data_IF_376140117579
#
_entry.id   IF_376140117579
#
_cell.length_a   1.000
_cell.length_b   1.000
_cell.length_c   1.000
_cell.angle_alpha   90.00
_cell.angle_beta   90.00
_cell.angle_gamma   90.00
#
_symmetry.space_group_name_H-M   'P 1'
#
loop_
_entity.id
_entity.type
_entity.pdbx_description
1 polymer ?
#
# COMPACT_ATOMS: atom_id res chain seq x y z
N UNK A 1 -4.14 15.39 -5.55
CA UNK A 1 -5.61 15.43 -6.43
C UNK A 1 -5.80 14.57 -7.21
N UNK A 2 -6.42 13.64 -7.11
CA UNK A 2 -7.10 12.37 -7.75
C UNK A 2 -7.63 12.96 -9.23
N UNK A 3 -7.29 12.31 -10.04
CA UNK A 3 -8.22 12.38 -11.77
C UNK A 3 -7.70 11.14 -12.37
N UNK A 4 -8.79 10.25 -13.15
CA UNK A 4 -8.80 9.29 -13.69
C UNK A 4 -8.60 9.67 -14.51
N UNK A 5 -9.08 10.73 -15.28
CA UNK A 5 -9.25 11.66 -16.80
C UNK A 5 -8.38 11.88 -17.26
N UNK A 6 -7.05 11.84 -16.90
CA UNK A 6 -5.50 12.37 -17.11
C UNK A 6 -5.70 12.75 -19.01
N UNK A 7 -5.76 11.69 -19.10
CA UNK A 7 -5.66 11.86 -21.15
C UNK A 7 -6.71 12.87 -21.72
N UNK A 8 -7.77 13.78 -20.68
CA UNK A 8 -8.63 14.36 -21.72
C UNK A 8 -8.10 16.16 -20.76
N UNK A 9 -7.24 16.01 -19.99
CA UNK A 9 -7.14 17.39 -19.06
C UNK A 9 -5.79 17.88 -20.37
N UNK A 10 -5.97 19.26 -21.16
CA UNK A 10 -5.32 20.06 -21.74
C UNK A 10 -3.92 20.51 -20.72
N UNK A 11 -3.79 20.50 -19.46
CA UNK A 11 -2.52 20.86 -18.67
C UNK A 11 -2.31 19.20 -17.42
N UNK A 12 -2.05 18.51 -18.19
CA UNK A 12 -1.43 17.29 -17.59
C UNK A 12 -0.46 17.73 -16.65
N UNK A 13 -0.13 18.25 -15.45
CA UNK A 13 1.41 18.03 -14.98
C UNK A 13 2.25 17.26 -14.75
N UNK A 14 3.39 17.82 -14.84
CA UNK A 14 4.84 17.24 -15.03
C UNK A 14 4.65 15.70 -14.48
N UNK A 15 5.29 14.98 -15.32
CA UNK A 15 5.37 13.74 -14.87
C UNK A 15 6.40 13.15 -13.28
N UNK A 16 6.97 14.13 -13.46
CA UNK A 16 7.92 13.90 -11.66
C UNK A 16 7.26 14.25 -10.48
N UNK A 17 5.78 14.99 -10.75
CA UNK A 17 5.04 15.49 -9.45
C UNK A 17 3.92 14.34 -9.65
N UNK A 18 3.71 13.61 -10.73
CA UNK A 18 2.69 12.45 -10.34
C UNK A 18 3.16 11.33 -10.01
N UNK A 19 2.47 10.50 -9.35
CA UNK A 19 2.79 9.29 -8.31
C UNK A 19 1.63 8.26 -9.08
N UNK A 20 1.50 7.04 -8.80
CA UNK A 20 0.99 6.39 -8.76
C UNK A 20 0.18 6.13 -7.64
N UNK A 21 -1.81 5.99 -7.07
CA UNK A 21 -2.36 5.94 -6.24
C UNK A 21 -2.74 4.37 -5.68
N UNK A 22 -2.28 3.84 -5.00
CA UNK A 22 -2.54 2.59 -4.73
C UNK A 22 -3.79 3.00 -3.84
N UNK A 23 -5.08 2.30 -3.61
CA UNK A 23 -6.35 2.21 -3.65
C UNK A 23 -6.65 0.46 -3.21
N UNK A 24 -7.64 0.17 -2.35
CA UNK A 24 -8.14 -1.04 -2.21
C UNK A 24 -8.66 -1.35 -3.37
N UNK A 25 -9.04 -1.02 -4.17
CA UNK A 25 -9.56 -1.24 -5.66
C UNK A 25 -8.75 -1.82 -6.89
N UNK A 26 -7.16 -1.37 -5.96
CA UNK A 26 -6.54 -1.67 -7.12
C UNK A 26 -5.42 -3.45 -6.62
N UNK A 27 -5.40 -3.41 -5.12
CA UNK A 27 -5.30 -4.41 -4.73
C UNK A 27 -5.95 -6.07 -4.37
N UNK A 28 -4.91 -7.52 -5.10
CA UNK A 28 -5.52 -8.42 -5.14
C UNK A 28 -4.72 -9.15 -4.06
N UNK A 29 -4.85 -10.09 -4.12
CA UNK A 29 -3.82 -10.93 -3.06
C UNK A 29 -2.74 -11.25 -3.90
N UNK A 30 -1.77 -11.28 -3.27
CA UNK A 30 -0.12 -11.29 -4.14
C UNK A 30 0.27 -10.04 -5.43
N UNK A 31 -0.58 -9.63 -5.96
CA UNK A 31 -0.35 -8.01 -6.71
C UNK A 31 -0.96 -7.17 -6.93
N UNK A 32 -0.47 -5.88 -7.30
CA UNK A 32 -1.46 -4.53 -7.39
C UNK A 32 -1.51 -4.15 -9.15
N UNK A 33 -2.85 -4.32 -9.13
CA UNK A 33 -2.89 -3.91 -10.64
C UNK A 33 -2.52 -2.49 -10.68
N UNK A 34 -1.47 -2.20 -11.56
CA UNK A 34 -0.63 -0.87 -11.49
C UNK A 34 -1.46 0.08 -12.71
N UNK A 35 -2.57 -0.60 -14.04
CA UNK A 35 -2.58 -0.40 -14.69
C UNK A 35 -3.87 0.74 -14.55
N UNK A 36 -5.28 0.04 -13.52
CA UNK A 36 -5.87 0.91 -12.92
C UNK A 36 -6.11 1.90 -11.90
N UNK A 37 -4.62 2.18 -11.75
CA UNK A 37 -4.79 3.30 -10.31
C UNK A 37 -4.44 4.42 -10.89
N UNK A 38 -5.04 5.11 -10.10
CA UNK A 38 -5.18 6.66 -10.22
C UNK A 38 -3.79 7.46 -10.52
N UNK A 39 -3.48 8.14 -10.89
CA UNK A 39 -2.48 8.96 -10.60
C UNK A 39 -2.90 10.18 -9.34
N UNK A 40 -1.43 10.56 -8.59
CA UNK A 40 -2.03 11.62 -7.74
C UNK A 40 -0.59 12.86 -8.02
N UNK A 41 -1.30 13.88 -7.86
CA UNK A 41 0.28 14.97 -8.14
C UNK A 41 0.12 15.18 -6.40
N UNK A 42 1.62 14.91 -6.16
CA UNK A 42 1.72 15.03 -4.73
C UNK A 42 2.99 15.56 -4.55
N UNK A 43 2.52 17.32 -4.13
CA UNK A 43 3.31 17.93 -4.13
C UNK A 43 4.91 18.34 -2.65
N UNK A 44 4.58 17.69 -2.02
CA UNK A 44 5.99 17.10 -1.10
C UNK A 44 7.05 15.80 -1.65
N UNK A 45 8.22 16.48 -1.06
CA UNK A 45 9.44 15.50 -1.44
C UNK A 45 10.40 15.59 -0.29
N UNK A 46 11.29 14.81 -0.20
CA UNK A 46 12.15 14.82 0.76
C UNK A 46 13.80 15.32 0.48
N UNK A 47 13.70 16.39 1.02
CA UNK A 47 15.08 17.53 1.30
C UNK A 47 16.05 17.09 2.62
N UNK A 48 17.43 16.45 2.71
CA UNK A 48 18.11 16.36 3.10
C UNK A 48 17.01 15.21 5.20
N UNK A 49 16.70 14.88 4.65
CA UNK A 49 15.77 13.79 5.67
C UNK A 49 14.49 14.79 5.92
N UNK A 50 14.34 15.93 5.58
CA UNK A 50 13.03 16.80 5.82
C UNK A 50 12.04 16.78 5.00
N UNK A 51 10.78 16.63 5.42
CA UNK A 51 9.77 16.76 4.19
C UNK A 51 9.86 18.31 3.55
N UNK A 52 10.33 18.61 2.31
CA UNK A 52 10.27 19.94 1.58
C UNK A 52 8.86 19.86 0.80
N UNK A 53 8.68 20.86 0.29
CA UNK A 53 7.54 21.33 -1.14
C UNK A 53 8.14 21.71 -2.29
N UNK A 54 7.72 21.26 -2.88
CA UNK A 54 7.77 22.03 -4.16
C UNK A 54 7.67 23.36 -4.55
N UNK A 55 8.41 24.15 -5.32
CA UNK A 55 8.33 25.40 -5.85
C UNK A 55 7.15 25.13 -7.24
N UNK A 56 5.95 25.21 -6.96
CA UNK A 56 5.40 24.97 -7.98
C UNK A 56 5.37 26.38 -9.60
N UNK A 57 6.36 27.65 -9.07
CA UNK A 57 6.24 28.40 -10.12
C UNK A 57 7.61 27.47 -11.22
N UNK A 58 8.20 27.14 -10.65
CA UNK A 58 8.72 26.20 -11.96
C UNK A 58 8.42 24.61 -12.34
N UNK A 59 7.25 24.53 -12.25
CA UNK A 59 6.50 23.94 -12.94
C UNK A 59 5.29 23.86 -13.63
N UNK A 60 4.86 24.73 -14.43
CA UNK A 60 4.40 25.51 -15.15
C UNK A 60 2.57 24.78 -15.44
N UNK A 61 3.01 23.35 -16.42
CA UNK A 61 1.46 22.79 -16.11
C UNK A 61 1.25 22.54 -14.70
N UNK A 62 1.33 21.88 -14.05
CA UNK A 62 1.15 21.53 -12.48
C UNK A 62 0.64 22.82 -11.68
N UNK A 63 1.30 23.79 -12.08
CA UNK A 63 0.86 25.37 -11.62
C UNK A 63 -1.07 25.72 -12.42
N UNK A 64 -0.62 25.34 -13.57
CA UNK A 64 -1.92 25.91 -14.38
C UNK A 64 -3.35 24.73 -13.94
N UNK A 65 -2.97 23.46 -13.73
CA UNK A 65 -3.61 22.39 -13.07
C UNK A 65 -4.23 22.95 -11.76
N UNK A 66 -3.21 23.15 -10.92
CA UNK A 66 -3.44 23.51 -9.38
C UNK A 66 -4.11 24.87 -9.18
N UNK A 67 -3.75 25.82 -9.99
CA UNK A 67 -4.65 27.24 -10.32
C UNK A 67 -6.22 27.08 -10.45
N UNK A 68 -6.93 26.22 -11.52
CA UNK A 68 -8.05 25.64 -11.71
C UNK A 68 -8.62 25.50 -10.75
N UNK A 69 -8.07 24.84 -9.26
CA UNK A 69 -8.84 24.32 -8.13
C UNK A 69 -8.41 25.39 -6.80
N UNK A 70 -7.80 26.80 -7.20
CA UNK A 70 -6.97 27.29 -6.62
C UNK A 70 -7.94 27.66 -5.01
N UNK A 71 -9.68 28.21 -5.62
CA UNK A 71 -10.13 28.95 -4.67
C UNK A 71 -11.00 27.51 -3.44
N UNK A 72 -11.06 26.11 -3.81
CA UNK A 72 -11.53 25.17 -3.28
C UNK A 72 -10.25 24.99 -2.20
N UNK A 73 -8.77 24.98 -3.15
CA UNK A 73 -7.45 24.57 -2.54
C UNK A 73 -7.30 25.71 -0.91
N UNK A 74 -7.90 26.72 -1.09
CA UNK A 74 -7.65 28.59 -0.54
C UNK A 74 -8.53 28.50 0.69
N UNK A 75 -9.88 27.55 0.47
CA UNK A 75 -10.92 27.71 1.25
C UNK A 75 -10.57 26.68 2.84
N UNK A 76 -9.19 26.25 2.62
CA UNK A 76 -8.87 25.43 3.67
C UNK A 76 -7.98 25.93 4.69
N UNK A 77 -9.03 27.56 5.47
CA UNK A 77 -7.95 28.38 6.00
C UNK A 77 -7.11 27.54 7.08
N UNK A 78 -7.07 26.25 7.68
CA UNK A 78 -6.33 26.39 8.64
C UNK A 78 -4.76 25.59 7.91
N UNK A 79 -5.04 25.16 7.04
CA UNK A 79 -3.59 25.44 6.09
C UNK A 79 -2.61 26.65 5.62
N UNK A 80 -3.59 27.70 5.48
CA UNK A 80 -3.23 29.10 5.04
C UNK A 80 -2.68 29.75 6.76
N UNK A 81 -3.64 29.30 7.59
CA UNK A 81 -3.26 30.11 8.53
C UNK A 81 -2.10 29.70 9.83
N UNK A 82 -1.69 28.50 9.39
CA UNK A 82 -0.29 27.87 9.82
C UNK A 82 0.84 28.00 8.48
N UNK A 83 0.28 29.33 7.95
CA UNK A 83 1.56 29.44 7.33
C UNK A 83 2.08 28.84 5.76
N UNK A 84 1.30 27.31 5.65
CA UNK A 84 1.56 26.44 4.32
C UNK A 84 0.87 27.45 3.42
N UNK A 85 1.60 26.56 1.96
CA UNK A 85 0.94 26.90 0.83
C UNK A 85 -0.13 26.38 0.29
N UNK A 86 -0.35 26.77 -0.22
CA UNK A 86 -2.36 26.76 -0.37
C UNK A 86 -2.70 25.32 -1.22
N UNK A 87 -1.32 24.88 -1.96
CA UNK A 87 -1.10 23.92 -2.42
C UNK A 87 -0.69 22.54 -1.42
N UNK A 88 -0.36 22.62 -0.66
CA UNK A 88 0.23 21.62 0.62
C UNK A 88 -0.79 20.90 1.06
N UNK A 89 -0.39 19.63 1.60
CA UNK A 89 -1.53 18.68 2.47
C UNK A 89 -0.95 18.88 3.62
N UNK A 90 -2.14 18.83 4.70
CA UNK A 90 -1.68 19.42 5.76
C UNK A 90 -0.92 18.31 6.64
N UNK A 91 -1.25 17.22 6.51
CA UNK A 91 -0.52 16.01 7.27
C UNK A 91 0.45 14.93 6.25
N UNK A 92 1.16 15.87 5.17
CA UNK A 92 2.14 14.44 4.57
C UNK A 92 2.58 13.53 5.39
N UNK A 93 2.20 12.03 4.63
CA UNK A 93 3.55 11.37 5.40
C UNK A 93 4.98 11.15 4.71
N UNK A 94 5.95 10.92 5.19
CA UNK A 94 6.77 11.19 4.75
C UNK A 94 7.10 10.47 3.02
N UNK A 95 7.79 11.64 1.87
CA UNK A 95 7.61 10.82 0.92
C UNK A 95 8.71 9.69 0.52
N UNK A 96 9.81 9.82 1.26
CA UNK A 96 10.95 8.88 1.24
C UNK A 96 10.68 7.24 1.53
N UNK A 97 9.25 7.57 2.62
CA UNK A 97 8.71 5.91 2.91
C UNK A 97 7.68 5.03 1.69
N UNK A 98 7.08 6.17 0.83
CA UNK A 98 6.27 5.76 -0.43
C UNK A 98 7.51 4.96 -1.38
N UNK A 99 8.69 5.76 -1.29
CA UNK A 99 9.71 4.32 -2.14
C UNK A 99 10.35 3.21 -2.00
N UNK A 100 10.81 3.45 -0.42
CA UNK A 100 10.72 2.07 0.14
C UNK A 100 9.60 0.83 -0.68
N UNK A 101 10.50 -0.23 -0.70
CA UNK A 101 9.62 -1.44 -0.74
C UNK A 101 8.42 -1.60 0.48
N UNK A 102 7.41 -1.94 0.03
CA UNK A 102 5.93 -2.01 0.82
C UNK A 102 5.24 -3.15 1.20
N UNK A 103 4.40 -3.28 2.38
CA UNK A 103 3.71 -4.32 2.53
C UNK A 103 2.40 -3.84 2.32
N UNK A 104 1.34 -3.24 1.46
CA UNK A 104 0.60 -2.85 1.49
C UNK A 104 -1.23 -3.83 1.96
N UNK A 105 -2.21 -3.26 1.98
CA UNK A 105 -3.24 -4.29 2.34
C UNK A 105 -4.40 -3.25 2.42
N UNK A 106 -5.42 -3.72 2.43
CA UNK A 106 -6.69 -2.85 2.15
C UNK A 106 -7.31 -2.80 4.07
N UNK A 107 -8.13 -1.83 4.21
CA UNK A 107 -8.76 -1.56 6.10
C UNK A 107 -9.84 -2.93 5.85
N UNK A 108 -10.20 -2.96 4.63
CA UNK A 108 -11.79 -3.61 4.99
C UNK A 108 -11.83 -4.62 3.48
N UNK A 109 -11.77 -6.18 3.55
CA UNK A 109 -11.77 -6.44 2.50
C UNK A 109 -12.78 -7.85 2.91
N UNK A 110 -13.41 -8.63 1.61
CA UNK A 110 -13.80 -9.79 2.43
C UNK A 110 -12.94 -11.12 1.89
N UNK A 111 -12.21 -11.27 1.86
CA UNK A 111 -10.48 -11.94 1.47
C UNK A 111 -9.46 -11.12 2.45
N UNK A 112 -8.44 -11.86 2.78
CA UNK A 112 -6.91 -11.24 2.99
C UNK A 112 -6.76 -10.77 1.52
N UNK A 113 -6.04 -9.27 1.41
CA UNK A 113 -5.50 -8.89 0.33
C UNK A 113 -4.04 -8.17 0.72
N UNK A 114 -3.26 -9.17 1.17
CA UNK A 114 -2.31 -8.42 1.66
C UNK A 114 -0.86 -8.73 0.20
N UNK A 115 -0.33 -7.62 -0.49
CA UNK A 115 0.90 -7.11 -1.43
C UNK A 115 1.64 -6.71 -1.44
N UNK A 116 3.09 -6.94 -1.55
CA UNK A 116 4.07 -6.43 -1.45
C UNK A 116 4.16 -5.70 -2.27
N UNK A 117 4.70 -4.40 -2.74
CA UNK A 117 4.52 -3.49 -3.84
C UNK A 117 6.21 -2.61 -3.35
N UNK A 118 7.04 -2.61 -4.47
CA UNK A 118 8.36 -1.96 -5.10
C UNK A 118 7.94 -1.15 -5.73
N UNK A 119 6.80 -0.53 -6.22
CA UNK A 119 6.52 0.52 -7.46
C UNK A 119 6.54 2.04 -7.08
N UNK A 120 7.38 2.52 -5.70
CA UNK A 120 7.28 3.63 -5.55
C UNK A 120 5.87 4.62 -5.71
N UNK A 121 4.84 3.69 -5.14
CA UNK A 121 3.55 4.27 -5.72
C UNK A 121 2.80 4.89 -4.11
N UNK A 122 1.95 5.80 -3.68
CA UNK A 122 1.74 6.30 -2.78
C UNK A 122 0.11 5.30 -1.85
N UNK A 123 0.05 5.61 -1.56
CA UNK A 123 -0.88 4.17 -0.65
C UNK A 123 -2.21 5.65 0.18
N UNK A 124 -3.23 4.94 -0.26
CA UNK A 124 -4.44 5.86 0.15
C UNK A 124 -4.27 5.76 1.43
N UNK A 125 -5.36 6.35 2.23
CA UNK A 125 -5.91 6.04 3.32
C UNK A 125 -6.83 5.55 3.52
N UNK A 126 -7.49 5.00 2.88
CA UNK A 126 -8.60 3.16 3.03
C UNK A 126 -7.33 1.96 2.85
N UNK A 127 -6.00 1.69 2.71
CA UNK A 127 -5.31 1.11 3.02
C UNK A 127 -4.38 1.07 4.21
N UNK A 128 -3.64 0.35 4.64
CA UNK A 128 -2.69 -0.27 5.40
C UNK A 128 -0.94 0.19 5.09
N UNK A 129 -0.32 0.27 5.04
CA UNK A 129 1.27 -0.05 4.65
C UNK A 129 2.13 0.09 5.51
N UNK A 130 3.24 -1.13 5.15
CA UNK A 130 4.38 -0.90 5.84
C UNK A 130 5.80 -1.41 5.30
N UNK A 131 6.80 -0.02 5.45
CA UNK A 131 7.74 -0.12 4.77
C UNK A 131 9.00 -0.66 5.09
N UNK A 132 9.64 -1.21 4.28
CA UNK A 132 11.02 -2.13 4.48
C UNK A 132 11.88 -1.12 4.05
N UNK A 133 12.81 -1.21 5.10
CA UNK A 133 13.83 -0.39 4.97
C UNK A 133 15.66 -0.95 4.49
N UNK A 134 15.69 -2.41 4.39
CA UNK A 134 16.72 -3.22 4.08
C UNK A 134 15.74 -4.81 4.15
N UNK A 135 16.91 -5.44 3.49
CA UNK A 135 16.72 -6.95 2.89
C UNK A 135 16.27 -7.87 3.93
N UNK A 136 16.00 -7.61 5.48
CA UNK A 136 15.73 -8.23 6.73
C UNK A 136 14.26 -7.64 6.42
N UNK A 137 14.25 -6.75 6.77
CA UNK A 137 12.56 -6.11 6.75
C UNK A 137 11.83 -6.70 5.26
N UNK A 138 12.30 -6.55 4.02
CA UNK A 138 12.26 -6.93 3.16
C UNK A 138 11.26 -8.44 3.30
N UNK A 139 12.62 -9.32 3.70
CA UNK A 139 11.94 -10.62 4.24
C UNK A 139 11.11 -11.08 5.24
N UNK A 140 10.83 -10.18 5.63
CA UNK A 140 9.83 -10.40 7.09
C UNK A 140 8.79 -9.89 6.64
N UNK A 141 8.17 -9.30 5.79
CA UNK A 141 7.37 -8.46 5.11
C UNK A 141 6.73 -9.65 3.91
N UNK A 142 7.66 -10.33 2.99
CA UNK A 142 7.55 -11.20 2.56
C UNK A 142 6.68 -12.24 3.52
N UNK A 143 7.52 -12.59 4.37
CA UNK A 143 6.83 -14.04 5.19
C UNK A 143 5.23 -13.72 5.93
N UNK A 144 5.30 -11.97 6.36
CA UNK A 144 4.25 -11.63 6.62
C UNK A 144 3.04 -11.85 5.44
N UNK A 145 3.37 -11.53 4.41
CA UNK A 145 2.25 -11.81 2.95
C UNK A 145 1.38 -12.86 2.96
N UNK A 146 2.56 -13.95 2.77
CA UNK A 146 2.18 -15.78 2.83
C UNK A 146 1.46 -15.83 3.84
N UNK A 147 1.70 -15.32 5.14
CA UNK A 147 0.89 -15.78 6.42
C UNK A 147 -0.40 -15.31 6.15
N UNK A 148 -0.81 -14.06 5.89
CA UNK A 148 -1.89 -13.18 6.40
C UNK A 148 -2.71 -13.50 4.99
N UNK A 149 -2.28 -13.61 3.95
CA UNK A 149 -2.94 -14.01 3.06
C UNK A 149 -3.26 -15.68 3.19
N UNK A 150 -3.33 -16.44 4.24
CA UNK A 150 -3.31 -18.44 4.53
C UNK A 150 -4.94 -18.16 5.00
N UNK A 151 -5.45 -19.52 4.71
CA UNK A 151 -7.20 -19.92 5.52
C UNK A 151 -5.95 -19.58 7.01
N UNK A 152 -5.47 -20.12 6.98
CA UNK A 152 -5.23 -20.63 8.37
C UNK A 152 -5.68 -19.18 9.31
N UNK A 153 -4.54 -18.19 9.03
CA UNK A 153 -4.63 -16.70 9.77
C UNK A 153 -5.78 -16.19 9.20
N UNK A 154 -6.98 -16.22 8.61
CA UNK A 154 -8.35 -15.70 8.33
C UNK A 154 -8.95 -16.42 9.09
N UNK A 155 -8.60 -18.21 9.85
CA UNK A 155 -9.23 -18.12 10.41
C UNK A 155 -8.76 -17.93 12.01
N UNK A 156 -7.83 -17.43 12.50
CA UNK A 156 -6.84 -17.26 13.54
C UNK A 156 -7.81 -15.39 13.76
N UNK A 157 -8.11 -14.94 12.89
CA UNK A 157 -8.27 -13.63 12.55
C UNK A 157 -10.14 -13.42 13.10
N UNK A 158 -10.43 -14.46 12.57
CA UNK A 158 -12.45 -14.75 12.83
C UNK A 158 -12.62 -15.09 14.30
N UNK A 159 -11.60 -15.72 14.89
CA UNK A 159 -12.06 -16.16 16.29
C UNK A 159 -11.40 -15.22 16.81
N UNK A 160 -10.06 -14.85 17.09
CA UNK A 160 -9.46 -13.97 18.18
C UNK A 160 -10.00 -12.24 18.06
N UNK A 161 -10.62 -12.04 16.92
CA UNK A 161 -11.04 -10.77 16.88
C UNK A 161 -12.43 -10.51 16.73
N UNK A 162 -13.41 -11.42 16.24
CA UNK A 162 -14.91 -11.33 15.71
C UNK A 162 -14.96 -10.00 14.96
N UNK A 163 -14.79 -9.24 14.23
CA UNK A 163 -14.64 -8.20 13.76
C UNK A 163 -15.35 -8.15 12.26
N UNK A 164 -16.21 -9.49 11.82
CA UNK A 164 -17.18 -9.38 10.93
C UNK A 164 -17.60 -8.26 10.89
N UNK A 165 -18.05 -8.13 9.44
CA UNK A 165 -18.82 -6.63 9.29
C UNK A 165 -19.94 -7.04 8.30
N UNK A 166 -21.10 -6.85 7.84
CA UNK A 166 -21.99 -7.10 6.94
C UNK A 166 -21.41 -7.38 5.81
N UNK A 167 -22.23 -8.63 5.03
CA UNK A 167 -21.49 -9.26 4.10
C UNK A 167 -20.27 -9.83 4.13
N UNK A 168 -20.14 -10.36 5.26
CA UNK A 168 -18.92 -10.95 5.71
C UNK A 168 -17.54 -10.62 5.51
N UNK A 169 -17.49 -9.11 4.97
CA UNK A 169 -16.44 -8.33 5.02
C UNK A 169 -15.55 -8.26 6.70
N UNK A 170 -14.47 -8.28 6.98
CA UNK A 170 -13.20 -8.05 7.50
C UNK A 170 -12.54 -7.15 8.21
N UNK A 171 -12.30 -6.40 8.91
CA UNK A 171 -11.07 -5.24 9.04
C UNK A 171 -9.92 -6.05 9.56
N UNK A 172 -9.02 -5.23 8.44
CA UNK A 172 -7.80 -5.68 8.61
C UNK A 172 -7.19 -4.33 9.17
N UNK A 173 -7.53 -3.70 10.66
CA UNK A 173 -6.75 -2.49 11.30
C UNK A 173 -5.27 -3.17 11.98
N UNK A 174 -4.52 -2.06 11.85
CA UNK A 174 -3.04 -2.35 12.22
C UNK A 174 -3.10 -3.14 14.10
N UNK A 175 -3.91 -2.51 14.60
CA UNK A 175 -3.92 -3.29 15.93
C UNK A 175 -4.45 -4.63 15.65
N UNK A 176 -4.85 -5.45 15.20
CA UNK A 176 -5.36 -6.32 14.66
C UNK A 176 -4.17 -7.45 13.94
N UNK A 177 -3.29 -6.59 12.69
CA UNK A 177 -2.32 -7.53 12.23
C UNK A 177 -1.09 -7.67 13.24
N UNK A 178 -0.77 -6.39 13.62
CA UNK A 178 0.53 -6.55 14.85
C UNK A 178 0.11 -7.47 15.95
N UNK A 179 -1.40 -8.28 15.83
CA UNK A 179 -1.30 -9.56 16.80
C UNK A 179 -1.31 -10.63 16.12
N UNK A 180 -0.78 -10.65 14.87
CA UNK A 180 -0.66 -12.23 14.14
C UNK A 180 0.82 -12.90 14.99
N UNK A 181 -0.01 -14.10 14.68
CA UNK A 181 1.75 -14.56 15.17
C UNK A 181 2.05 -15.34 13.90
N UNK A 182 3.50 -14.80 14.17
CA UNK A 182 5.05 -15.11 13.25
C UNK A 182 6.09 -16.03 13.28
N UNK A 183 5.66 -17.48 12.33
CA UNK A 183 6.73 -18.29 12.98
C UNK A 183 8.24 -18.13 12.98
N UNK A 184 8.64 -18.43 13.89
CA UNK A 184 10.38 -18.33 13.68
C UNK A 184 10.91 -17.87 12.33
N UNK A 185 11.61 -16.45 11.77
CA UNK A 185 12.04 -16.40 10.85
C UNK A 185 13.35 -17.33 10.58
N UNK A 186 13.60 -17.18 9.06
CA UNK A 186 14.79 -18.61 8.86
C UNK A 186 15.29 -19.79 9.18
N UNK A 187 13.93 -20.57 9.27
CA UNK A 187 13.93 -21.61 9.27
C UNK A 187 13.89 -22.04 7.66
N UNK A 188 14.29 -23.59 7.76
CA UNK A 188 13.87 -24.08 6.23
C UNK A 188 12.26 -23.94 5.65
N UNK A 189 11.66 -23.91 6.36
CA UNK A 189 9.91 -23.63 6.68
C UNK A 189 9.93 -22.57 6.08
N UNK A 190 9.84 -21.32 6.88
CA UNK A 190 9.70 -20.28 6.88
C UNK A 190 10.47 -19.65 5.54
N UNK A 191 11.82 -20.05 5.14
CA UNK A 191 12.26 -19.87 3.47
C UNK A 191 11.72 -20.13 2.46
N UNK A 192 11.45 -21.54 2.91
CA UNK A 192 10.05 -22.36 1.18
C UNK A 192 9.00 -21.40 1.25
N UNK A 193 8.69 -20.60 2.19
CA UNK A 193 7.31 -19.46 2.42
C UNK A 193 7.18 -18.43 2.01
N UNK A 194 8.53 -17.52 2.09
CA UNK A 194 9.20 -16.46 1.52
C UNK A 194 9.58 -16.99 -0.05
N UNK A 195 10.08 -17.58 -0.61
CA UNK A 195 10.05 -18.20 -1.99
C UNK A 195 8.99 -18.28 -2.51
N UNK A 196 7.99 -19.22 -1.93
CA UNK A 196 6.40 -19.71 -2.70
C UNK A 196 5.74 -17.78 -2.96
N UNK A 197 5.86 -16.72 -1.90
CA UNK A 197 5.74 -15.99 -1.96
C UNK A 197 5.91 -14.70 -3.14
N UNK A 198 7.18 -15.10 -2.99
CA UNK A 198 7.69 -14.24 -4.92
C UNK A 198 7.81 -14.72 -5.66
N UNK A 199 7.26 -16.07 -5.79
CA UNK A 199 6.95 -16.50 -7.01
C UNK A 199 5.38 -16.30 -7.33
N UNK A 200 4.45 -16.22 -6.02
CA UNK A 200 2.84 -15.65 -6.27
C UNK A 200 3.36 -14.49 -6.81
N UNK A 201 3.70 -13.05 -6.16
CA UNK A 201 4.53 -12.01 -6.61
C UNK A 201 4.68 -11.90 -8.34
N UNK A 202 4.89 -12.83 -8.60
CA UNK A 202 5.45 -12.41 -9.82
C UNK A 202 4.58 -13.56 -11.54
N UNK A 203 3.61 -13.96 -10.53
CA UNK A 203 2.82 -14.71 -11.55
C UNK A 203 2.07 -14.65 -11.80
N UNK A 204 1.62 -15.15 -13.58
CA UNK A 204 0.20 -15.12 -13.90
C UNK A 204 -1.11 -15.57 -13.84
N UNK A 205 -1.72 -15.66 -13.42
CA UNK A 205 -2.90 -16.84 -12.80
C UNK A 205 -3.20 -17.97 -13.03
N UNK A 206 -2.70 -18.44 -13.56
CA UNK A 206 -2.96 -20.28 -14.08
C UNK A 206 -2.30 -21.31 -12.82
N UNK A 207 -1.21 -20.67 -12.48
CA UNK A 207 -0.68 -21.90 -11.18
C UNK A 207 -0.91 -21.10 -9.89
N UNK A 208 -1.48 -19.80 -9.86
CA UNK A 208 -1.72 -19.03 -8.52
C UNK A 208 -2.45 -20.19 -7.39
N UNK A 209 -3.35 -20.90 -8.12
CA UNK A 209 -4.66 -21.99 -7.29
C UNK A 209 -3.69 -22.92 -6.27
N UNK A 210 -2.60 -23.57 -7.19
CA UNK A 210 -1.48 -24.81 -6.91
C UNK A 210 -0.77 -24.45 -5.77
N UNK A 211 -0.09 -22.65 -6.07
CA UNK A 211 0.61 -22.15 -5.29
C UNK A 211 0.21 -22.07 -3.61
N UNK A 212 -1.14 -21.57 -3.50
CA UNK A 212 -1.97 -20.87 -2.25
C UNK A 212 -1.83 -22.48 -1.61
N UNK A 213 -2.68 -23.47 -2.41
CA UNK A 213 -2.37 -24.80 -1.44
C UNK A 213 -1.09 -25.16 -0.82
N UNK A 214 0.12 -24.90 -1.92
CA UNK A 214 1.33 -25.24 -1.16
C UNK A 214 1.31 -24.32 -0.20
N UNK A 215 1.34 -23.18 -0.14
CA UNK A 215 1.41 -22.24 0.95
C UNK A 215 0.27 -22.56 2.37
N UNK A 216 -0.60 -23.17 2.40
CA UNK A 216 -1.33 -23.31 2.85
C UNK A 216 -0.86 -24.28 4.26
N UNK A 217 -0.24 -25.86 3.32
CA UNK A 217 0.60 -26.51 4.04
C UNK A 217 1.72 -26.07 4.60
N UNK A 218 2.72 -25.43 3.88
CA UNK A 218 3.63 -24.52 4.57
C UNK A 218 3.15 -23.79 5.89
N UNK A 219 2.29 -23.14 5.76
CA UNK A 219 1.95 -22.07 6.66
C UNK A 219 1.67 -23.42 8.34
N UNK A 220 1.14 -24.40 8.09
CA UNK A 220 0.31 -25.02 9.28
C UNK A 220 1.43 -25.66 9.88
N UNK A 221 2.62 -26.57 8.72
CA UNK A 221 3.69 -26.95 9.40
C UNK A 221 4.40 -25.97 9.72
N UNK A 222 4.84 -24.69 9.69
CA UNK A 222 5.28 -23.60 10.29
C UNK A 222 4.99 -22.91 11.99
N UNK A 223 3.13 -23.48 12.38
CA UNK A 223 2.70 -23.52 13.44
C UNK A 223 2.45 -24.72 14.02
N UNK A 224 2.93 -25.95 13.38
CA UNK A 224 2.87 -27.09 13.81
C UNK A 224 1.63 -27.69 14.22
N UNK A 225 0.84 -27.51 12.81
CA UNK A 225 -0.73 -27.54 12.89
C UNK A 225 -1.04 -29.31 12.03
N UNK A 226 -0.09 -29.46 11.58
CA UNK A 226 -0.36 -31.07 10.45
C UNK A 226 0.21 -31.86 11.54
#
# INVERSE_FOLDING_TARGET
FLNRNWDTEQNIPEESLLRNLISQENIRSWHIDHNTCMKVLYPHFELEGKKAVYDIELYPKAKAYLEKHRQQLQSRKYLIDAGRKWYEMWVPQNPAYFDLPKLVFPDISLTPRFTFDSSKSIVNGNCYWIPAKNKEEEYLLLLIEGISNSKTITKYHDLKFNNKLYSGRRRYLAQYIEKYPIPQPHTEITDKIVDLVRNLNSCSNSTEIQMTDTLEILVKQAFNLL
#
